data_IF_516833890555
#
_entry.id   IF_516833890555
#
_cell.length_a   1.000
_cell.length_b   1.000
_cell.length_c   1.000
_cell.angle_alpha   90.00
_cell.angle_beta   90.00
_cell.angle_gamma   90.00
#
_symmetry.space_group_name_H-M   'P 1'
#
loop_
_entity.id
_entity.type
_entity.pdbx_description
1 polymer ?
#
# COMPACT_ATOMS: atom_id res chain seq x y z
N UNK A 1 -8.01 -22.21 -39.37
CA UNK A 1 -8.22 -21.07 -39.42
C UNK A 1 -9.86 -21.01 -38.53
N UNK A 2 -9.47 -20.47 -37.25
CA UNK A 2 -10.68 -20.07 -36.02
C UNK A 2 -9.86 -20.21 -35.05
N UNK A 3 -8.93 -18.92 -34.66
CA UNK A 3 -9.08 -18.33 -33.47
C UNK A 3 -10.17 -17.89 -32.84
N UNK A 4 -10.58 -17.76 -31.50
CA UNK A 4 -11.11 -16.37 -31.06
C UNK A 4 -12.60 -17.12 -30.38
N UNK A 5 -12.13 -17.59 -29.40
CA UNK A 5 -13.38 -17.16 -28.02
C UNK A 5 -12.74 -18.05 -27.01
N UNK A 6 -11.42 -17.98 -26.41
CA UNK A 6 -11.30 -17.65 -25.40
C UNK A 6 -11.20 -15.88 -25.07
N UNK A 7 -12.63 -15.39 -24.72
CA UNK A 7 -12.67 -13.98 -24.18
C UNK A 7 -12.65 -14.02 -23.12
N UNK A 8 -11.42 -13.76 -22.39
CA UNK A 8 -11.27 -12.78 -20.98
C UNK A 8 -12.62 -12.96 -20.30
N UNK A 9 -13.03 -13.32 -20.06
CA UNK A 9 -14.45 -13.83 -18.80
C UNK A 9 -13.67 -13.71 -17.94
N UNK A 10 -13.55 -13.06 -17.00
CA UNK A 10 -12.97 -12.27 -15.35
C UNK A 10 -12.09 -11.13 -15.03
N UNK A 11 -11.97 -10.54 -15.57
CA UNK A 11 -11.47 -9.14 -15.03
C UNK A 11 -12.95 -8.45 -15.24
N UNK A 12 -14.31 -8.13 -14.95
CA UNK A 12 -15.19 -7.50 -14.18
C UNK A 12 -14.60 -7.19 -12.88
N UNK A 13 -14.21 -6.41 -12.30
CA UNK A 13 -14.00 -5.89 -10.99
C UNK A 13 -15.12 -4.80 -10.82
N UNK A 14 -15.99 -5.62 -10.31
CA UNK A 14 -17.42 -5.26 -10.37
C UNK A 14 -17.32 -4.64 -8.73
N UNK A 15 -16.87 -3.39 -8.28
CA UNK A 15 -16.63 -2.20 -7.44
C UNK A 15 -17.99 -2.02 -6.71
N UNK A 16 -18.75 -3.20 -6.58
CA UNK A 16 -20.09 -3.88 -5.97
C UNK A 16 -19.92 -4.26 -4.64
N UNK A 17 -19.66 -3.77 -3.20
CA UNK A 17 -20.01 -4.39 -1.70
C UNK A 17 -19.11 -5.16 -1.25
N UNK A 18 -17.88 -4.84 -1.10
CA UNK A 18 -16.77 -5.05 -0.55
C UNK A 18 -16.77 -3.84 1.11
N UNK A 19 -18.38 -3.33 1.66
CA UNK A 19 -18.30 -2.72 2.19
C UNK A 19 -18.27 -3.24 4.07
N UNK A 20 -18.33 -4.76 3.65
CA UNK A 20 -19.08 -5.28 4.91
C UNK A 20 -17.79 -6.27 5.42
N UNK A 21 -16.37 -6.15 5.42
CA UNK A 21 -15.35 -7.08 5.78
C UNK A 21 -13.84 -6.45 6.25
N UNK A 22 -13.54 -4.84 5.02
CA UNK A 22 -12.57 -4.51 5.61
C UNK A 22 -13.06 -3.55 6.91
N UNK A 23 -12.08 -3.63 7.90
CA UNK A 23 -12.23 -2.50 8.87
C UNK A 23 -12.09 -1.43 8.32
N UNK A 24 -12.38 -0.23 9.17
CA UNK A 24 -12.99 1.74 9.07
C UNK A 24 -11.39 1.58 8.98
N UNK A 25 -10.83 1.36 8.98
CA UNK A 25 -8.76 1.62 8.75
C UNK A 25 -8.37 1.84 7.75
N UNK A 26 -9.27 1.11 6.12
CA UNK A 26 -8.50 1.61 5.06
C UNK A 26 -9.72 2.51 4.42
N UNK A 27 -10.93 3.45 4.97
CA UNK A 27 -11.30 4.36 4.36
C UNK A 27 -10.66 5.64 3.91
N UNK A 28 -10.78 6.21 3.07
CA UNK A 28 -10.08 7.59 3.05
C UNK A 28 -11.27 8.75 2.68
N UNK A 29 -10.93 9.93 3.15
CA UNK A 29 -11.58 10.96 3.00
C UNK A 29 -11.39 11.63 1.51
N UNK A 30 -11.44 12.94 1.76
CA UNK A 30 -11.77 13.62 0.41
C UNK A 30 -10.45 14.14 -0.13
N UNK A 31 -9.24 14.07 0.99
CA UNK A 31 -8.00 14.13 0.64
C UNK A 31 -7.29 12.76 0.56
N UNK A 32 -7.75 11.84 0.31
CA UNK A 32 -6.69 10.71 0.03
C UNK A 32 -6.34 9.97 1.75
N UNK A 33 -6.90 11.08 3.03
CA UNK A 33 -6.18 10.69 4.31
C UNK A 33 -7.13 9.35 4.77
N UNK A 34 -6.61 8.16 5.20
CA UNK A 34 -7.03 7.93 6.33
C UNK A 34 -7.06 7.83 7.69
N UNK A 35 -7.65 7.25 8.33
CA UNK A 35 -7.79 7.65 9.65
C UNK A 35 -6.67 7.39 10.55
N UNK A 36 -5.58 6.71 10.35
CA UNK A 36 -4.44 6.72 10.55
C UNK A 36 -3.45 8.35 10.35
N UNK A 37 -3.42 9.02 9.11
CA UNK A 37 -3.23 9.97 8.42
C UNK A 37 -3.33 10.89 9.80
N UNK A 38 -4.64 10.86 9.89
CA UNK A 38 -5.25 11.78 10.70
C UNK A 38 -4.87 11.87 12.31
N UNK A 39 -4.73 10.67 12.78
CA UNK A 39 -4.15 10.16 14.34
C UNK A 39 -2.67 10.60 14.51
N UNK A 40 -2.36 10.70 13.35
CA UNK A 40 -0.39 11.29 13.15
C UNK A 40 -0.38 12.36 13.00
N UNK A 41 -1.53 12.88 12.55
CA UNK A 41 -1.04 14.18 12.17
C UNK A 41 -1.46 15.38 13.45
N UNK A 42 -2.50 14.55 14.16
CA UNK A 42 -2.84 14.85 15.69
C UNK A 42 -1.82 15.02 16.69
N UNK A 43 -1.01 13.78 16.16
CA UNK A 43 -0.48 13.44 17.82
C UNK A 43 -0.98 12.24 18.94
N UNK A 44 -2.05 12.10 18.15
CA UNK A 44 -3.14 10.97 18.77
C UNK A 44 -2.04 9.42 19.11
N UNK A 45 -1.20 9.31 19.92
CA UNK A 45 -0.87 7.61 20.33
C UNK A 45 -2.09 6.80 20.05
N UNK A 46 -2.74 6.81 21.37
CA UNK A 46 -3.30 6.01 21.58
C UNK A 46 -4.56 5.30 20.61
N UNK A 47 -4.88 6.54 19.45
CA UNK A 47 -5.43 6.33 17.91
C UNK A 47 -4.60 5.37 17.12
N UNK A 48 -3.12 5.91 17.30
CA UNK A 48 -2.75 5.09 16.21
C UNK A 48 -2.64 3.50 16.81
N UNK A 49 -2.59 3.88 18.10
CA UNK A 49 -2.06 1.89 18.16
C UNK A 49 -3.50 1.20 17.92
N UNK A 50 -4.53 1.73 18.42
CA UNK A 50 -6.17 1.16 18.31
C UNK A 50 -5.97 1.04 16.83
N UNK A 51 -5.72 2.00 15.93
CA UNK A 51 -5.82 1.36 14.46
C UNK A 51 -5.01 0.48 14.32
N UNK A 52 -3.64 0.48 14.34
CA UNK A 52 -2.76 -0.68 13.47
C UNK A 52 -3.37 -1.65 13.87
N UNK A 53 -3.50 -1.55 15.59
CA UNK A 53 -4.22 -3.33 16.02
C UNK A 53 -5.52 -3.54 15.41
N UNK A 54 -6.51 -2.82 14.84
CA UNK A 54 -6.97 -2.61 13.83
C UNK A 54 -7.02 -3.22 12.84
N UNK A 55 -5.90 -3.55 12.23
CA UNK A 55 -5.29 -3.83 10.67
C UNK A 55 -4.62 -2.31 9.96
N UNK A 56 -5.26 -1.04 10.00
CA UNK A 56 -4.81 0.02 9.22
C UNK A 56 -3.91 -0.59 8.93
N UNK A 57 -3.71 -0.39 7.38
CA UNK A 57 -2.18 -0.22 6.55
C UNK A 57 -1.35 1.37 7.13
N UNK A 58 -0.53 0.89 7.42
CA UNK A 58 0.62 1.93 7.90
C UNK A 58 1.56 2.88 7.06
N UNK A 59 1.25 1.98 5.47
CA UNK A 59 2.02 2.60 4.58
C UNK A 59 1.04 2.76 3.06
N UNK A 60 -0.68 3.48 3.62
CA UNK A 60 -1.27 3.86 2.69
C UNK A 60 -0.94 5.58 3.04
N UNK A 61 -0.99 5.68 1.13
CA UNK A 61 -0.45 7.14 0.82
C UNK A 61 -1.70 8.02 0.91
N UNK A 62 -1.94 8.93 0.84
CA UNK A 62 -2.91 10.11 0.43
C UNK A 62 -2.42 10.96 -0.38
N UNK A 63 -3.75 12.14 -1.02
CA UNK A 63 -3.30 12.29 -2.46
C UNK A 63 -2.29 13.02 -3.08
N UNK A 64 -1.77 13.79 -1.10
CA UNK A 64 -0.58 14.50 -1.83
C UNK A 64 1.06 13.73 -1.79
N UNK A 65 0.52 12.07 -1.99
CA UNK A 65 2.05 11.21 -1.51
C UNK A 65 2.53 11.13 -0.69
N UNK A 66 1.91 11.42 0.86
CA UNK A 66 2.28 11.21 2.00
C UNK A 66 2.03 10.12 2.72
N UNK A 67 2.80 9.34 3.79
CA UNK A 67 2.03 8.30 4.45
C UNK A 67 1.83 8.93 5.73
N UNK A 68 1.39 7.91 6.17
CA UNK A 68 1.29 8.47 8.01
C UNK A 68 2.25 8.87 8.95
N UNK A 69 3.49 8.16 8.31
CA UNK A 69 4.73 8.53 8.92
C UNK A 69 5.42 9.96 8.83
N UNK A 70 5.17 10.26 7.20
CA UNK A 70 5.26 11.59 7.24
C UNK A 70 4.42 12.71 8.06
N UNK A 71 3.31 12.40 8.03
CA UNK A 71 2.40 13.50 8.48
C UNK A 71 3.05 13.75 10.33
N UNK A 72 3.55 12.64 10.65
CA UNK A 72 3.60 12.50 12.11
C UNK A 72 4.92 13.34 11.99
N UNK A 73 6.02 13.07 11.29
CA UNK A 73 7.42 14.16 11.21
C UNK A 73 7.09 15.40 11.01
N UNK A 74 6.21 15.64 10.06
CA UNK A 74 6.28 17.31 9.47
C UNK A 74 5.27 17.63 10.70
N UNK A 75 4.59 17.36 11.82
CA UNK A 75 3.65 17.88 12.63
C UNK A 75 4.74 17.66 14.34
N UNK A 76 5.93 17.09 14.07
CA UNK A 76 6.90 16.85 14.69
C UNK A 76 6.61 15.77 15.95
N UNK A 77 5.62 14.86 16.00
CA UNK A 77 5.69 13.80 16.69
C UNK A 77 6.23 12.99 16.49
N UNK A 78 7.66 12.70 17.00
CA UNK A 78 8.78 11.87 16.67
C UNK A 78 8.17 10.32 17.67
N UNK A 79 7.62 10.51 19.15
CA UNK A 79 7.50 9.25 19.60
C UNK A 79 6.21 8.21 18.63
N UNK A 80 5.34 9.27 17.62
CA UNK A 80 4.89 8.40 17.32
C UNK A 80 5.25 8.07 15.54
N UNK A 81 6.38 8.82 15.05
CA UNK A 81 6.89 8.33 14.15
C UNK A 81 8.01 7.06 14.28
N UNK A 82 8.61 7.33 15.71
CA UNK A 82 9.67 6.00 15.87
C UNK A 82 8.75 4.78 16.46
N UNK A 83 7.62 4.76 16.90
CA UNK A 83 7.01 3.69 17.22
C UNK A 83 5.99 3.10 15.57
N UNK A 84 6.08 4.09 14.49
CA UNK A 84 5.36 3.63 12.98
C UNK A 84 6.61 3.07 12.41
N UNK A 85 7.85 3.10 12.73
CA UNK A 85 9.38 3.25 12.32
C UNK A 85 9.27 1.78 12.57
N UNK A 86 8.83 1.30 13.90
CA UNK A 86 9.37 -0.05 14.46
C UNK A 86 8.22 -0.87 14.14
N UNK A 87 7.06 -0.31 13.38
CA UNK A 87 6.14 -1.23 13.31
C UNK A 87 6.34 -1.75 11.23
N UNK A 88 7.41 -0.76 10.88
CA UNK A 88 7.93 -1.01 9.22
C UNK A 88 7.52 -0.31 8.25
N UNK A 89 6.97 0.97 9.36
CA UNK A 89 5.84 2.26 8.06
C UNK A 89 7.41 2.84 7.60
N UNK A 90 6.78 3.45 6.18
CA UNK A 90 8.21 3.80 5.45
C UNK A 90 7.48 5.65 5.40
N UNK A 91 8.81 6.06 4.66
CA UNK A 91 8.10 7.26 3.46
C UNK A 91 8.16 7.07 2.73
N UNK A 92 7.20 7.67 1.82
CA UNK A 92 6.97 7.72 0.77
C UNK A 92 8.02 7.28 -0.65
N UNK A 93 9.73 8.10 0.10
CA UNK A 93 10.34 7.86 -1.42
C UNK A 93 10.83 6.33 -1.04
N UNK A 94 11.55 6.08 0.13
CA UNK A 94 11.51 4.73 0.31
C UNK A 94 10.51 3.42 0.13
N UNK A 95 9.64 3.91 0.43
CA UNK A 95 8.41 3.02 -0.39
C UNK A 95 8.26 3.08 -1.94
N UNK A 96 8.72 4.00 -2.29
CA UNK A 96 8.50 3.74 -3.69
C UNK A 96 9.52 3.13 -4.31
N UNK A 97 11.19 3.27 -3.39
CA UNK A 97 12.14 2.73 -4.24
C UNK A 97 12.10 0.81 -4.01
N UNK A 98 11.64 0.54 -2.48
CA UNK A 98 11.26 -0.57 -2.56
C UNK A 98 10.62 -1.01 -3.23
N UNK A 99 9.41 -0.76 -3.60
CA UNK A 99 8.22 -1.21 -4.78
C UNK A 99 8.96 -1.22 -5.68
N UNK A 100 9.58 -0.08 -6.58
CA UNK A 100 10.51 -0.15 -7.64
C UNK A 100 11.46 -2.18 -7.73
N UNK A 101 12.43 -1.63 -6.47
CA UNK A 101 13.04 -3.08 -6.48
C UNK A 101 12.44 -4.14 -6.44
N UNK A 102 11.08 -4.76 -5.81
CA UNK A 102 10.71 -5.62 -5.79
C UNK A 102 10.28 -5.89 -7.27
N UNK A 103 9.15 -5.08 -8.20
CA UNK A 103 9.13 -4.72 -9.23
C UNK A 103 10.13 -5.41 -10.61
N UNK A 104 11.32 -4.82 -10.19
CA UNK A 104 12.40 -5.13 -11.19
C UNK A 104 12.97 -6.62 -11.12
N UNK A 105 12.59 -6.81 -9.73
CA UNK A 105 13.38 -8.34 -9.53
C UNK A 105 12.60 -9.13 -10.00
N UNK A 106 11.10 -9.16 -9.79
CA UNK A 106 10.15 -10.03 -10.60
C UNK A 106 9.88 -10.05 -12.39
N UNK A 107 10.51 -8.73 -12.87
CA UNK A 107 10.67 -8.55 -14.11
C UNK A 107 11.58 -8.90 -14.34
N UNK A 108 12.73 -9.04 -14.25
CA UNK A 108 14.10 -9.89 -14.58
C UNK A 108 13.89 -11.72 -14.07
N UNK A 109 13.73 -11.62 -13.14
CA UNK A 109 13.22 -13.50 -13.24
C UNK A 109 12.20 -13.78 -14.23
N UNK A 110 11.19 -13.24 -14.41
CA UNK A 110 9.81 -13.59 -15.52
C UNK A 110 10.64 -13.63 -17.17
N UNK A 111 11.54 -12.64 -17.16
CA UNK A 111 12.52 -12.61 -18.29
C UNK A 111 14.05 -14.01 -18.80
N UNK A 112 14.06 -14.15 -17.28
CA UNK A 112 15.28 -15.39 -17.59
C UNK A 112 14.58 -16.21 -17.56
N UNK A 113 13.16 -16.75 -17.17
CA UNK A 113 12.54 -18.19 -17.16
C UNK A 113 12.66 -18.29 -18.49
N UNK A 114 11.50 -17.09 -19.47
CA UNK A 114 11.90 -16.92 -21.08
C UNK A 114 12.59 -17.22 -21.47
N UNK A 115 13.94 -16.87 -21.21
CA UNK A 115 15.46 -17.05 -21.75
C UNK A 115 15.71 -18.64 -21.89
N UNK A 116 15.83 -19.09 -20.67
CA UNK A 116 15.95 -20.54 -20.60
C UNK A 116 14.84 -21.09 -21.20
N UNK A 117 13.83 -21.36 -21.19
CA UNK A 117 12.74 -22.24 -21.84
C UNK A 117 13.43 -21.64 -23.57
N UNK A 118 13.92 -20.95 -24.24
CA UNK A 118 14.00 -20.70 -25.35
C UNK A 118 15.20 -21.31 -25.73
N UNK A 119 16.71 -21.38 -25.14
CA UNK A 119 17.24 -22.32 -24.97
C UNK A 119 17.26 -23.89 -24.89
N UNK A 120 16.09 -24.23 -24.64
CA UNK A 120 16.30 -25.67 -23.99
C UNK A 120 15.51 -26.44 -25.40
N UNK A 121 14.95 -25.55 -26.49
CA UNK A 121 14.61 -26.03 -27.80
C UNK A 121 15.46 -25.78 -28.58
#
# INVERSE_FOLDING_TARGET
MHESKLGIFALQIEAEDDCLISPLTGWKDKHGETALHVACARGKMDCVLALLKGGAAPNAVNDARKTCLQCAIDNKHSNIAEYLRSQGALVFVELSETAARVIQGWWRAILLRRRIRNMRL
#
